data_IF_177973887812
#
_entry.id   IF_177973887812
#
_cell.length_a   1.000
_cell.length_b   1.000
_cell.length_c   1.000
_cell.angle_alpha   90.00
_cell.angle_beta   90.00
_cell.angle_gamma   90.00
#
_symmetry.space_group_name_H-M   'P 1'
#
loop_
_entity.id
_entity.type
_entity.pdbx_description
1 polymer ?
#
# COMPACT_ATOMS: atom_id res chain seq x y z
N UNK A 1 6.22 12.59 24.79
CA UNK A 1 7.00 11.76 24.07
C UNK A 1 6.93 11.56 22.47
N UNK A 2 7.46 11.81 21.81
CA UNK A 2 7.51 11.72 20.38
C UNK A 2 7.01 10.60 19.94
N UNK A 3 6.21 9.83 19.30
CA UNK A 3 5.56 8.34 19.08
C UNK A 3 6.83 7.92 18.40
N UNK A 4 7.65 7.00 18.58
CA UNK A 4 8.64 6.44 17.71
C UNK A 4 8.05 5.42 16.79
N UNK A 5 8.60 5.66 15.23
CA UNK A 5 7.95 4.77 14.53
C UNK A 5 8.17 3.55 14.55
N UNK A 6 7.47 2.66 14.22
CA UNK A 6 7.10 0.79 14.53
C UNK A 6 8.00 0.28 13.32
N UNK A 7 9.09 1.23 12.49
CA UNK A 7 9.66 0.54 11.19
C UNK A 7 11.12 1.19 12.07
N UNK A 8 12.27 0.56 10.72
CA UNK A 8 13.37 0.85 10.77
C UNK A 8 13.47 2.38 10.22
N UNK A 9 14.78 2.95 10.63
CA UNK A 9 14.97 4.42 9.79
C UNK A 9 16.12 4.40 10.18
N UNK A 10 16.90 4.86 9.12
CA UNK A 10 18.52 4.80 9.01
C UNK A 10 18.74 6.36 10.63
N UNK A 11 19.53 5.92 11.16
CA UNK A 11 19.97 7.33 12.09
C UNK A 11 20.02 8.86 11.60
N UNK A 12 20.67 9.06 10.37
CA UNK A 12 20.89 10.40 9.43
C UNK A 12 19.34 10.64 9.76
N UNK A 13 18.19 10.27 9.58
CA UNK A 13 17.36 10.76 9.00
C UNK A 13 15.88 10.35 10.00
N UNK A 14 16.35 10.25 11.18
CA UNK A 14 15.42 9.59 12.90
C UNK A 14 14.63 11.17 13.06
N UNK A 15 15.61 12.58 12.72
CA UNK A 15 14.26 13.93 12.95
C UNK A 15 13.34 13.59 11.99
N UNK A 16 13.23 13.76 10.96
CA UNK A 16 12.26 13.56 9.63
C UNK A 16 11.36 12.91 9.80
N UNK A 17 11.72 11.39 9.87
CA UNK A 17 10.61 10.37 10.10
C UNK A 17 9.79 10.25 11.59
N UNK A 18 10.37 11.26 12.40
CA UNK A 18 9.54 11.49 13.34
C UNK A 18 8.68 12.21 13.10
N UNK A 19 9.09 13.37 12.88
CA UNK A 19 8.16 14.68 12.09
C UNK A 19 7.08 13.76 11.06
N UNK A 20 7.47 13.25 10.06
CA UNK A 20 6.58 12.37 9.40
C UNK A 20 5.72 11.74 9.91
N UNK A 21 5.85 10.71 10.95
CA UNK A 21 5.04 10.19 11.64
C UNK A 21 4.38 10.12 12.67
N UNK A 22 5.16 11.69 13.15
CA UNK A 22 3.75 12.66 14.01
C UNK A 22 2.55 12.70 12.98
N UNK A 23 2.50 12.67 11.99
CA UNK A 23 1.57 13.69 11.22
C UNK A 23 0.86 12.51 10.41
N UNK A 24 1.56 11.62 10.43
CA UNK A 24 0.70 10.10 9.81
C UNK A 24 -0.19 9.22 10.33
N UNK A 25 0.49 9.02 11.85
CA UNK A 25 0.09 8.31 13.00
C UNK A 25 -1.31 8.39 13.15
N UNK A 26 -1.49 9.67 13.57
CA UNK A 26 -3.26 10.06 13.64
C UNK A 26 -4.35 9.97 12.36
N UNK A 27 -3.72 9.83 11.58
CA UNK A 27 -4.45 9.54 10.21
C UNK A 27 -4.36 8.44 10.08
N UNK A 28 -3.39 7.37 10.67
CA UNK A 28 -4.01 6.03 10.29
C UNK A 28 -4.60 5.35 11.29
N UNK A 29 -5.00 6.26 12.66
CA UNK A 29 -5.75 5.88 13.65
C UNK A 29 -7.29 6.30 13.28
N UNK A 30 -7.59 7.43 12.58
CA UNK A 30 -8.78 7.33 12.16
C UNK A 30 -9.05 6.77 10.71
N UNK A 31 -8.26 6.33 10.16
CA UNK A 31 -8.30 5.33 8.92
C UNK A 31 -8.81 3.75 9.31
N UNK A 32 -8.11 3.46 9.89
CA UNK A 32 -8.22 2.02 10.79
C UNK A 32 -9.17 1.73 11.92
N UNK A 33 -8.84 2.61 12.59
CA UNK A 33 -9.77 2.43 13.88
C UNK A 33 -10.85 3.04 14.02
N UNK A 34 -11.31 4.74 14.25
CA UNK A 34 -12.09 5.32 14.77
C UNK A 34 -13.08 4.93 13.08
N UNK A 35 -13.07 5.12 11.92
CA UNK A 35 -13.69 4.45 11.23
C UNK A 35 -14.83 3.19 11.28
N UNK A 36 -14.22 2.42 12.18
CA UNK A 36 -14.76 0.88 12.38
C UNK A 36 -15.56 1.33 13.26
N UNK A 37 -14.86 2.04 14.37
CA UNK A 37 -16.10 2.01 15.84
C UNK A 37 -16.96 2.56 15.28
N UNK A 38 -17.14 4.21 14.37
CA UNK A 38 -18.06 5.03 13.70
C UNK A 38 -19.18 3.89 13.39
N UNK A 39 -18.57 2.81 12.19
CA UNK A 39 -19.21 2.34 11.03
C UNK A 39 -20.13 1.21 12.53
N UNK A 40 -19.91 0.50 12.96
CA UNK A 40 -20.06 -0.40 14.26
C UNK A 40 -21.01 -0.15 15.02
N UNK A 41 -21.05 1.35 15.27
CA UNK A 41 -22.12 1.80 16.04
C UNK A 41 -23.17 2.14 15.56
N UNK A 42 -23.21 3.11 14.08
CA UNK A 42 -24.00 3.19 13.14
C UNK A 42 -24.85 2.04 13.01
N UNK A 43 -24.12 0.98 12.81
CA UNK A 43 -24.84 -0.59 12.66
C UNK A 43 -25.84 -1.06 14.20
N UNK A 44 -25.14 -0.81 14.76
CA UNK A 44 -25.59 -1.44 16.41
C UNK A 44 -26.86 -0.29 16.61
N UNK A 45 -26.67 0.94 16.03
CA UNK A 45 -27.63 2.15 16.18
C UNK A 45 -29.07 1.56 15.44
N UNK A 46 -28.74 1.28 14.27
CA UNK A 46 -29.61 0.94 13.75
C UNK A 46 -30.44 -0.65 13.61
N UNK A 47 -30.06 -1.63 14.45
CA UNK A 47 -30.10 -2.87 14.82
C UNK A 47 -30.55 -2.50 15.69
N UNK A 48 -31.01 -1.78 16.77
CA UNK A 48 -31.12 -1.67 17.67
C UNK A 48 -32.82 -1.22 17.71
N UNK A 49 -33.73 -0.29 16.67
CA UNK A 49 -34.27 -0.05 16.07
C UNK A 49 -34.83 -0.62 15.09
N UNK A 50 -34.63 -1.63 14.70
CA UNK A 50 -35.14 -2.64 13.37
C UNK A 50 -35.79 -3.71 13.98
N UNK A 51 -37.09 -3.58 13.60
CA UNK A 51 -37.95 -5.24 14.15
C UNK A 51 -37.62 -6.24 13.31
N UNK A 52 -36.66 -6.46 12.90
CA UNK A 52 -36.43 -7.66 11.44
C UNK A 52 -35.17 -8.88 11.65
N UNK A 53 -35.02 -9.72 11.14
CA UNK A 53 -34.16 -10.89 10.95
C UNK A 53 -32.98 -10.61 9.89
N UNK A 54 -32.71 -8.90 9.62
CA UNK A 54 -31.80 -8.69 8.72
C UNK A 54 -30.73 -8.55 9.76
N UNK A 55 -30.75 -9.11 10.99
CA UNK A 55 -29.45 -9.03 11.89
C UNK A 55 -28.51 -9.74 11.56
N UNK A 56 -28.62 -10.85 11.11
CA UNK A 56 -27.58 -12.06 10.89
C UNK A 56 -26.53 -11.26 9.97
N UNK A 57 -27.73 -10.71 8.76
CA UNK A 57 -26.54 -10.08 7.44
C UNK A 57 -25.77 -9.06 7.08
N UNK A 58 -26.53 -8.16 8.17
CA UNK A 58 -25.85 -6.81 8.51
C UNK A 58 -24.68 -7.35 9.26
N UNK A 59 -24.49 -8.10 10.43
CA UNK A 59 -23.40 -8.96 11.15
C UNK A 59 -22.07 -9.40 10.48
N UNK A 60 -23.05 -9.97 9.66
CA UNK A 60 -21.71 -10.25 8.28
C UNK A 60 -20.85 -9.01 7.74
N UNK A 61 -21.86 -8.10 6.95
CA UNK A 61 -21.52 -7.64 6.42
C UNK A 61 -20.02 -6.46 6.68
N UNK A 62 -20.63 -6.07 8.53
CA UNK A 62 -19.83 -4.90 8.90
C UNK A 62 -18.69 -6.26 10.03
N UNK A 63 -19.19 -6.58 10.85
CA UNK A 63 -17.96 -7.54 11.30
C UNK A 63 -16.68 -8.13 10.92
N UNK A 64 -16.81 -8.93 10.20
CA UNK A 64 -15.39 -9.76 9.30
C UNK A 64 -14.54 -8.58 8.58
N UNK A 65 -14.99 -7.18 8.26
CA UNK A 65 -14.14 -5.94 7.81
C UNK A 65 -13.61 -5.47 8.68
N UNK A 66 -14.66 -5.12 9.66
CA UNK A 66 -13.34 -4.67 11.04
C UNK A 66 -13.08 -5.08 11.84
N UNK A 67 -13.08 -6.84 11.79
CA UNK A 67 -12.33 -7.33 12.85
C UNK A 67 -10.85 -7.77 11.20
N UNK A 68 -10.61 -7.43 10.39
CA UNK A 68 -10.05 -7.49 9.31
C UNK A 68 -9.10 -6.44 9.69
N UNK A 69 -9.92 -5.37 9.29
CA UNK A 69 -8.76 -3.60 9.73
C UNK A 69 -8.51 -3.40 11.00
N UNK A 70 -9.23 -4.38 12.40
CA UNK A 70 -8.15 -4.18 13.80
C UNK A 70 -7.01 -4.97 13.32
N UNK A 71 -7.37 -6.19 12.92
CA UNK A 71 -5.82 -7.19 13.01
C UNK A 71 -4.92 -6.58 11.84
N UNK A 72 -5.06 -6.02 11.08
CA UNK A 72 -4.05 -5.56 10.26
C UNK A 72 -3.44 -4.39 10.71
N UNK A 73 -4.16 -3.42 11.78
CA UNK A 73 -3.29 -2.63 12.54
C UNK A 73 -2.68 -3.71 13.73
N UNK A 74 -3.44 -4.11 13.94
CA UNK A 74 -2.63 -5.22 15.34
C UNK A 74 -1.29 -5.96 14.83
N UNK A 75 -1.59 -6.80 14.25
CA UNK A 75 -0.47 -6.91 13.62
C UNK A 75 0.71 -6.18 12.52
N UNK A 76 0.00 -5.05 12.53
CA UNK A 76 1.24 -4.11 11.94
C UNK A 76 1.24 -4.35 10.15
N UNK A 77 0.46 -5.44 9.77
CA UNK A 77 0.43 -5.82 8.52
C UNK A 77 0.34 -4.20 7.49
N UNK A 78 -0.36 -3.11 8.16
CA UNK A 78 -0.23 -2.20 7.06
C UNK A 78 1.39 -1.48 6.73
N UNK A 79 2.17 -1.80 7.55
CA UNK A 79 3.40 -1.35 7.05
C UNK A 79 4.16 -2.48 5.65
N UNK A 80 3.86 -3.56 5.56
CA UNK A 80 3.80 -4.32 4.42
C UNK A 80 3.70 -3.77 3.29
N UNK A 81 2.20 -3.09 3.00
CA UNK A 81 1.41 -3.13 1.50
C UNK A 81 1.27 -1.28 1.79
N UNK A 82 2.11 -0.59 1.51
CA UNK A 82 1.62 0.93 2.47
C UNK A 82 0.53 1.45 1.15
N UNK A 83 0.76 1.17 -0.38
CA UNK A 83 -0.01 1.25 -1.73
C UNK A 83 -1.51 1.41 -1.46
N UNK A 84 -2.02 0.23 -0.46
CA UNK A 84 -3.25 0.00 -0.40
C UNK A 84 -3.74 0.08 0.49
N UNK A 85 -3.50 1.28 1.19
CA UNK A 85 -4.44 1.38 2.41
C UNK A 85 -5.67 2.23 2.52
N UNK A 86 -5.68 3.26 1.50
CA UNK A 86 -6.82 3.77 0.83
C UNK A 86 -7.67 2.68 0.44
N UNK A 87 -7.40 1.86 -0.44
CA UNK A 87 -7.95 0.76 -0.87
C UNK A 87 -8.71 0.37 -0.24
N UNK A 88 -8.43 -0.26 0.65
CA UNK A 88 -8.52 -1.23 1.40
C UNK A 88 -9.38 -0.73 2.43
N UNK A 89 -9.48 0.71 3.13
CA UNK A 89 -10.14 0.95 4.24
C UNK A 89 -11.38 1.34 3.17
N UNK A 90 -11.70 1.71 1.77
CA UNK A 90 -12.65 1.99 1.08
C UNK A 90 -13.54 0.87 0.37
N UNK A 91 -12.88 0.00 0.10
CA UNK A 91 -13.46 -0.99 -0.58
C UNK A 91 -14.06 -2.07 0.86
N UNK A 92 -12.91 -2.03 1.73
CA UNK A 92 -13.99 -2.77 2.59
C UNK A 92 -14.94 -1.85 3.38
N UNK A 93 -14.66 -0.57 3.73
CA UNK A 93 -16.20 0.57 3.69
C UNK A 93 -17.28 0.47 2.82
N UNK A 94 -16.99 0.15 1.66
CA UNK A 94 -18.52 -0.23 1.08
C UNK A 94 -19.12 -1.19 1.41
N UNK A 95 -18.77 -2.71 1.73
CA UNK A 95 -19.05 -3.66 2.08
C UNK A 95 -19.71 -3.16 3.46
N UNK A 96 -19.41 -2.31 4.33
CA UNK A 96 -19.68 -2.06 5.66
C UNK A 96 -21.02 -1.39 5.31
N UNK A 97 -20.69 -0.48 4.73
CA UNK A 97 -21.57 0.35 4.47
C UNK A 97 -22.96 -0.14 4.05
N UNK A 98 -23.34 -1.23 3.38
CA UNK A 98 -24.18 -2.29 2.59
C UNK A 98 -24.62 -2.96 4.02
N UNK A 99 -23.80 -3.35 4.91
CA UNK A 99 -24.07 -3.97 6.31
C UNK A 99 -25.13 -2.87 6.78
N UNK A 100 -24.94 -1.57 7.22
CA UNK A 100 -25.07 -0.05 7.73
C UNK A 100 -26.59 -0.07 6.91
N UNK A 101 -26.42 0.20 5.65
CA UNK A 101 -27.72 0.68 4.70
C UNK A 101 -29.08 -0.15 5.34
N UNK A 102 -28.78 -1.27 5.16
CA UNK A 102 -29.48 -2.65 5.30
C UNK A 102 -30.83 -2.58 6.49
N UNK A 103 -30.40 -2.62 7.72
CA UNK A 103 -31.04 -2.68 8.70
C UNK A 103 -31.50 -0.89 8.77
N UNK A 104 -30.81 0.28 8.60
CA UNK A 104 -30.97 1.50 8.68
C UNK A 104 -32.47 2.11 7.43
N UNK A 105 -32.62 0.88 7.28
CA UNK A 105 -34.05 1.34 6.10
C UNK A 105 -35.00 0.45 6.58
N UNK A 106 -34.92 -0.08 7.10
CA UNK A 106 -35.71 -1.24 7.63
C UNK A 106 -36.54 -0.30 9.21
N UNK A 107 -35.45 0.02 9.73
CA UNK A 107 -35.71 0.43 11.22
C UNK A 107 -36.75 2.42 10.79
N UNK A 108 -36.43 2.62 9.37
CA UNK A 108 -37.08 3.88 8.67
C UNK A 108 -36.48 5.62 9.73
N UNK A 109 -37.41 6.60 9.42
CA UNK A 109 -37.42 7.37 9.47
C UNK A 109 -35.94 8.03 9.88
N UNK A 110 -35.68 9.04 10.93
CA UNK A 110 -33.96 9.79 10.69
C UNK A 110 -33.37 9.02 10.47
N UNK A 111 -33.35 7.23 11.51
CA UNK A 111 -31.98 5.90 11.56
C UNK A 111 -31.67 6.21 9.76
N UNK A 112 -32.75 6.03 9.14
CA UNK A 112 -32.23 5.52 7.66
C UNK A 112 -31.92 6.19 6.90
N UNK A 113 -31.54 7.84 7.50
CA UNK A 113 -30.87 8.86 6.67
C UNK A 113 -29.43 9.03 7.70
N UNK A 114 -29.76 8.98 8.79
CA UNK A 114 -28.29 9.19 9.10
C UNK A 114 -27.02 8.43 9.76
N UNK A 115 -27.94 7.06 9.89
CA UNK A 115 -26.90 6.16 10.02
C UNK A 115 -25.89 5.59 8.84
N UNK A 116 -26.35 5.27 7.22
CA UNK A 116 -25.81 5.34 5.97
C UNK A 116 -24.82 6.80 5.68
N UNK A 117 -25.37 7.99 6.40
CA UNK A 117 -24.76 9.48 6.04
C UNK A 117 -23.32 9.43 6.98
N UNK A 118 -23.69 8.74 8.57
CA UNK A 118 -22.51 9.09 9.08
C UNK A 118 -21.58 7.51 8.55
N UNK A 119 -21.53 6.73 8.32
CA UNK A 119 -20.57 5.51 7.98
C UNK A 119 -20.30 5.95 6.30
N UNK A 120 -21.02 6.51 5.34
CA UNK A 120 -20.60 7.17 3.83
C UNK A 120 -19.42 8.20 4.71
N UNK A 121 -19.67 9.01 5.20
CA UNK A 121 -18.80 10.20 5.84
C UNK A 121 -17.02 9.99 6.36
N UNK A 122 -17.95 9.36 7.36
CA UNK A 122 -16.45 8.55 7.89
C UNK A 122 -15.58 7.67 6.97
N UNK A 123 -16.41 6.64 6.08
CA UNK A 123 -15.24 5.94 4.97
C UNK A 123 -14.59 7.03 4.06
N UNK A 124 -15.54 7.91 3.81
CA UNK A 124 -14.91 8.55 2.93
C UNK A 124 -13.32 9.71 3.46
N UNK A 125 -14.18 9.86 4.61
CA UNK A 125 -13.04 10.86 5.72
C UNK A 125 -11.44 9.65 5.87
N UNK A 126 -11.69 8.48 6.04
CA UNK A 126 -11.12 7.48 6.59
C UNK A 126 -9.49 6.89 5.29
N UNK A 127 -10.71 6.86 3.99
CA UNK A 127 -10.05 6.97 2.79
C UNK A 127 -8.94 8.00 2.69
N UNK A 128 -9.54 9.30 3.21
CA UNK A 128 -8.85 10.38 2.48
C UNK A 128 -7.40 10.34 3.41
N UNK A 129 -7.95 10.20 4.68
CA UNK A 129 -7.03 9.81 5.71
C UNK A 129 -5.75 8.91 5.71
N UNK A 130 -6.04 7.71 4.97
CA UNK A 130 -5.41 7.12 4.26
C UNK A 130 -4.58 7.26 3.26
N UNK A 131 -4.99 7.88 2.34
CA UNK A 131 -3.80 8.62 1.16
C UNK A 131 -2.88 9.56 1.66
N UNK A 132 -3.59 10.41 2.81
CA UNK A 132 -2.33 11.57 3.18
C UNK A 132 -2.14 11.13 4.07
N UNK A 133 -1.88 9.99 4.92
CA UNK A 133 -0.71 9.22 5.60
C UNK A 133 0.16 8.83 4.53
N UNK A 134 0.06 7.73 3.59
CA UNK A 134 0.74 7.59 2.72
C UNK A 134 2.12 8.65 2.49
N UNK A 135 0.86 9.71 1.53
CA UNK A 135 1.75 10.96 1.18
C UNK A 135 2.83 11.43 1.94
N UNK A 136 1.77 11.62 2.88
CA UNK A 136 3.06 12.84 4.10
C UNK A 136 4.49 10.73 4.29
N UNK A 137 4.52 9.98 4.52
CA UNK A 137 5.51 8.85 4.61
C UNK A 137 6.11 8.88 3.61
N UNK A 138 5.42 8.59 2.31
CA UNK A 138 6.02 8.21 1.08
C UNK A 138 6.08 9.48 0.40
N UNK A 139 6.53 10.56 0.65
CA UNK A 139 6.72 11.99 -0.35
C UNK A 139 8.22 11.83 -0.40
N UNK A 140 8.01 12.09 -2.51
CA UNK A 140 9.03 11.59 -3.01
C UNK A 140 10.19 13.10 -2.63
N UNK A 141 9.49 14.06 -2.50
CA UNK A 141 10.60 15.16 -1.68
C UNK A 141 11.48 14.80 -0.51
N UNK A 142 13.07 15.16 -0.96
CA UNK A 142 13.87 14.81 0.06
C UNK A 142 14.11 12.91 0.39
N UNK A 143 14.03 12.52 -0.63
CA UNK A 143 14.97 10.68 -0.47
C UNK A 143 14.45 9.90 0.64
N UNK A 144 13.86 10.78 2.20
CA UNK A 144 13.21 10.23 2.70
C UNK A 144 13.24 8.53 2.65
N UNK A 145 11.99 8.32 2.10
CA UNK A 145 11.81 6.61 1.97
C UNK A 145 12.90 6.07 1.37
N UNK A 146 13.88 5.75 0.92
CA UNK A 146 15.08 5.14 0.67
C UNK A 146 15.54 4.63 2.39
N UNK A 147 15.41 6.15 3.22
CA UNK A 147 15.92 5.58 4.87
C UNK A 147 15.33 5.16 5.40
N UNK A 148 14.20 4.33 5.02
CA UNK A 148 13.44 3.01 5.73
C UNK A 148 13.75 1.75 5.48
N UNK A 149 12.71 0.97 6.69
CA UNK A 149 12.69 -0.11 6.13
C UNK A 149 11.25 -0.58 5.98
N UNK A 150 10.42 0.53 5.16
CA UNK A 150 9.28 0.49 4.48
C UNK A 150 9.75 0.08 2.92
N UNK A 151 8.78 -0.90 2.74
CA UNK A 151 9.02 -1.29 0.98
C UNK A 151 8.19 -0.30 0.22
N UNK A 152 9.29 -0.25 -0.63
CA UNK A 152 8.94 1.02 -2.16
C UNK A 152 8.61 -0.11 -3.04
N UNK A 153 7.46 1.11 -3.34
CA UNK A 153 6.77 -0.15 -4.56
C UNK A 153 5.69 0.60 -5.94
N UNK A 154 6.78 0.70 -6.98
CA UNK A 154 6.17 0.81 -8.15
C UNK A 154 5.32 0.27 -9.30
N UNK A 155 4.63 0.25 -10.49
CA UNK A 155 4.62 0.16 -11.31
C UNK A 155 5.20 -0.28 -12.39
N UNK A 156 5.28 -1.38 -12.52
CA UNK A 156 6.32 -1.90 -14.28
C UNK A 156 5.63 -1.08 -15.53
N UNK A 157 5.78 -0.12 -16.17
CA UNK A 157 5.25 0.27 -17.12
C UNK A 157 5.27 -0.79 -18.33
N UNK A 158 3.73 -1.32 -18.34
CA UNK A 158 3.62 -3.11 -19.15
C UNK A 158 2.83 -2.08 -20.08
N UNK A 159 2.82 -3.05 -21.43
CA UNK A 159 1.54 -2.61 -22.52
C UNK A 159 0.24 -2.87 -21.66
N UNK A 160 -0.66 -2.28 -21.72
CA UNK A 160 -1.58 -2.58 -21.66
C UNK A 160 -2.75 -2.83 -22.74
N UNK A 161 -3.63 -3.82 -22.61
CA UNK A 161 -4.08 -4.34 -21.89
C UNK A 161 -3.55 -5.89 -20.80
N UNK A 162 -2.92 -6.30 -21.60
CA UNK A 162 -2.54 -7.88 -20.62
C UNK A 162 -1.67 -8.40 -19.97
N UNK A 163 -1.18 -7.15 -19.64
CA UNK A 163 0.17 -7.39 -17.83
C UNK A 163 0.10 -5.96 -17.71
N UNK A 164 0.30 -6.76 -15.96
CA UNK A 164 0.10 -5.69 -14.99
C UNK A 164 1.32 -6.12 -14.39
N UNK A 165 2.27 -5.33 -13.53
CA UNK A 165 3.38 -5.75 -12.75
C UNK A 165 3.47 -5.02 -11.71
N UNK A 166 4.60 -4.95 -10.60
CA UNK A 166 5.14 -3.89 -9.44
C UNK A 166 6.29 -4.65 -9.46
N UNK A 167 7.11 -3.75 -9.40
CA UNK A 167 8.80 -3.99 -8.56
C UNK A 167 8.11 -3.07 -7.02
N UNK A 168 9.00 -3.67 -5.94
CA UNK A 168 8.62 -3.84 -4.78
C UNK A 168 10.12 -3.78 -4.01
N UNK A 169 11.07 -2.63 -3.61
CA UNK A 169 12.06 -2.72 -2.99
C UNK A 169 11.80 -2.84 -1.35
N UNK A 170 12.46 -3.56 -0.28
CA UNK A 170 12.72 -3.97 0.41
C UNK A 170 13.91 -3.41 1.25
N UNK A 171 13.89 -4.19 2.70
CA UNK A 171 15.39 -3.90 2.93
C UNK A 171 16.32 -5.16 2.33
N UNK A 172 15.95 -6.24 2.35
CA UNK A 172 16.75 -7.29 1.69
C UNK A 172 16.21 -7.53 0.27
N UNK A 173 15.78 -7.10 -0.38
CA UNK A 173 15.86 -7.35 -2.02
C UNK A 173 14.99 -6.31 -2.45
N UNK A 174 15.52 -6.17 -3.64
CA UNK A 174 14.37 -5.66 -5.30
C UNK A 174 13.68 -7.20 -5.62
N UNK A 175 12.25 -7.04 -5.63
CA UNK A 175 11.57 -7.83 -5.94
C UNK A 175 10.19 -7.71 -7.31
N UNK A 176 10.53 -8.65 -8.29
CA UNK A 176 9.47 -8.14 -9.46
C UNK A 176 8.43 -9.18 -9.66
N UNK A 177 6.67 -8.61 -9.86
CA UNK A 177 6.42 -10.12 -10.30
C UNK A 177 5.35 -9.06 -11.33
N UNK A 178 5.05 -10.39 -12.36
CA UNK A 178 4.29 -9.51 -13.81
C UNK A 178 3.37 -10.50 -13.81
N UNK A 179 1.80 -10.32 -14.25
CA UNK A 179 0.98 -11.06 -13.90
C UNK A 179 -0.43 -10.58 -14.96
N UNK A 180 -0.92 -11.79 -15.59
CA UNK A 180 -1.70 -11.21 -17.04
C UNK A 180 -3.14 -10.43 -16.41
N UNK A 181 -3.81 -9.50 -17.07
CA UNK A 181 -4.60 -8.80 -16.21
C UNK A 181 -6.47 -9.48 -16.90
N UNK A 182 -6.92 -9.66 -16.17
CA UNK A 182 -8.26 -10.26 -15.91
C UNK A 182 -8.79 -11.95 -15.25
N UNK A 183 -7.31 -12.72 -14.84
CA UNK A 183 -7.00 -13.36 -13.82
C UNK A 183 -7.64 -12.82 -12.59
N UNK A 184 -8.58 -12.33 -12.37
CA UNK A 184 -9.11 -12.40 -10.60
C UNK A 184 -9.27 -13.75 -9.65
N UNK A 185 -7.71 -14.41 -9.49
CA UNK A 185 -8.10 -15.73 -8.95
C UNK A 185 -7.27 -17.11 -9.05
N UNK A 186 -6.17 -16.65 -9.94
CA UNK A 186 -5.04 -18.00 -10.43
C UNK A 186 -4.24 -17.00 -9.68
N UNK A 187 -3.16 -17.76 -8.70
CA UNK A 187 -2.35 -17.05 -7.77
C UNK A 187 -0.43 -17.26 -8.79
N UNK A 188 -1.00 -17.58 -10.08
CA UNK A 188 0.53 -18.02 -10.66
C UNK A 188 1.09 -16.00 -11.32
N UNK A 189 2.36 -15.86 -10.83
CA UNK A 189 2.80 -14.62 -11.55
C UNK A 189 3.48 -14.99 -12.94
N UNK A 190 3.49 -14.85 -13.90
CA UNK A 190 3.96 -15.25 -15.37
C UNK A 190 5.37 -14.85 -15.11
N UNK A 191 5.82 -13.77 -14.79
CA UNK A 191 7.49 -13.78 -14.47
C UNK A 191 7.44 -13.32 -12.85
N UNK A 192 8.33 -13.72 -12.37
CA UNK A 192 8.96 -12.87 -10.82
C UNK A 192 10.00 -13.01 -10.56
N UNK A 193 11.02 -12.17 -10.44
CA UNK A 193 12.10 -12.15 -9.76
C UNK A 193 12.77 -11.42 -8.45
N UNK A 194 13.77 -11.68 -8.31
CA UNK A 194 14.03 -11.19 -6.85
C UNK A 194 15.59 -10.82 -7.15
N UNK A 195 16.40 -9.95 -6.70
CA UNK A 195 17.46 -9.37 -6.51
C UNK A 195 17.73 -9.22 -5.11
N UNK A 196 19.30 -9.67 -4.38
CA UNK A 196 19.33 -9.12 -2.68
C UNK A 196 19.79 -7.65 -3.18
N UNK A 197 19.62 -7.13 -2.04
CA UNK A 197 20.28 -5.72 -2.49
C UNK A 197 22.09 -5.75 -2.27
N UNK A 198 22.20 -6.89 -1.35
CA UNK A 198 23.96 -6.83 -1.24
C UNK A 198 24.45 -7.35 -2.90
N UNK A 199 24.12 -8.21 -3.49
CA UNK A 199 24.23 -8.42 -4.97
C UNK A 199 24.20 -7.30 -5.36
N UNK A 200 23.58 -6.22 -5.56
CA UNK A 200 23.46 -4.99 -6.27
C UNK A 200 24.82 -4.24 -6.72
N UNK A 201 25.36 -4.02 -7.56
CA UNK A 201 26.29 -3.10 -8.16
C UNK A 201 26.53 -1.82 -8.51
N UNK A 202 25.22 -1.48 -8.98
CA UNK A 202 24.90 0.19 -9.62
C UNK A 202 23.41 -0.22 -10.07
N UNK A 203 22.83 1.02 -9.69
CA UNK A 203 21.97 1.81 -10.75
C UNK A 203 21.67 3.16 -11.45
N UNK A 204 21.29 2.70 -12.61
CA UNK A 204 21.02 4.13 -13.81
C UNK A 204 20.27 3.59 -14.45
N UNK A 205 19.48 4.94 -15.06
CA UNK A 205 18.58 5.11 -15.89
C UNK A 205 19.26 4.73 -17.56
N UNK A 206 18.30 3.98 -17.88
CA UNK A 206 18.75 3.53 -19.52
C UNK A 206 16.91 3.91 -20.19
N UNK A 207 17.55 4.31 -21.19
CA UNK A 207 17.00 4.34 -22.53
C UNK A 207 16.46 3.48 -23.19
N UNK A 208 15.44 2.81 -23.37
CA UNK A 208 15.32 1.27 -23.70
C UNK A 208 14.48 1.19 -25.26
N UNK A 209 14.72 1.07 -26.32
CA UNK A 209 14.82 0.98 -27.67
C UNK A 209 15.13 0.26 -28.46
N UNK A 210 14.60 -0.04 -29.53
CA UNK A 210 14.78 -0.98 -30.77
C UNK A 210 14.55 -2.55 -31.18
N UNK A 211 15.31 -3.39 -32.32
CA UNK A 211 14.55 -4.43 -32.05
C UNK A 211 15.62 -5.60 -31.32
N UNK A 212 15.77 -5.21 -30.06
CA UNK A 212 17.05 -5.70 -28.89
C UNK A 212 16.46 -5.43 -27.49
N UNK A 213 15.16 -5.16 -27.66
CA UNK A 213 14.58 -4.82 -25.94
C UNK A 213 15.44 -5.62 -25.07
N UNK A 214 15.96 -5.29 -23.93
CA UNK A 214 16.28 -6.37 -22.84
C UNK A 214 14.85 -7.19 -22.84
N UNK A 215 14.95 -8.27 -22.00
CA UNK A 215 14.13 -8.93 -21.49
C UNK A 215 13.90 -8.72 -20.09
N UNK A 216 12.75 -8.74 -19.27
CA UNK A 216 12.54 -8.53 -17.82
C UNK A 216 12.60 -10.21 -17.60
N UNK A 217 13.41 -11.00 -16.80
CA UNK A 217 13.65 -12.46 -16.77
C UNK A 217 13.91 -12.82 -18.11
N UNK A 218 13.59 -14.10 -18.67
CA UNK A 218 14.17 -14.49 -19.43
C UNK A 218 13.06 -14.93 -19.83
N UNK A 219 11.61 -14.20 -20.02
CA UNK A 219 10.49 -14.14 -20.82
C UNK A 219 9.45 -12.66 -21.51
N UNK A 220 10.04 -11.86 -20.90
CA UNK A 220 8.95 -10.38 -21.51
C UNK A 220 9.64 -9.78 -21.60
N UNK A 221 9.34 -8.80 -23.28
CA UNK A 221 10.89 -7.92 -23.29
C UNK A 221 9.88 -6.48 -22.87
N UNK A 222 11.41 -5.58 -21.94
CA UNK A 222 11.13 -4.32 -21.67
C UNK A 222 10.45 -3.55 -22.38
N UNK A 223 9.18 -2.58 -22.22
CA UNK A 223 8.82 -1.58 -23.16
C UNK A 223 9.64 -0.17 -23.33
N UNK A 224 9.39 0.07 -24.52
CA UNK A 224 10.49 1.28 -25.03
C UNK A 224 10.39 2.49 -24.07
N UNK A 225 11.10 3.27 -23.70
CA UNK A 225 11.07 4.26 -23.21
C UNK A 225 11.98 4.07 -22.05
N UNK A 226 11.95 5.02 -21.13
CA UNK A 226 12.80 5.01 -19.94
C UNK A 226 12.80 4.15 -18.64
N UNK A 227 14.00 3.13 -18.43
CA UNK A 227 13.58 1.80 -17.72
C UNK A 227 14.92 1.88 -16.88
N UNK A 228 15.37 1.32 -15.61
CA UNK A 228 15.57 0.95 -14.33
C UNK A 228 17.00 -0.13 -14.55
N UNK A 229 18.02 0.26 -15.33
CA UNK A 229 18.81 -0.55 -15.31
C UNK A 229 19.66 -0.91 -13.65
N UNK A 230 19.56 -1.73 -13.52
CA UNK A 230 19.89 -2.61 -11.83
C UNK A 230 21.68 -3.69 -12.43
N UNK A 231 22.77 -3.16 -12.02
CA UNK A 231 23.10 -3.85 -12.25
C UNK A 231 23.71 -4.87 -10.74
N UNK A 232 24.21 -5.75 -11.44
CA UNK A 232 24.28 -7.10 -10.11
C UNK A 232 25.87 -7.92 -10.49
N UNK A 233 25.91 -8.54 -9.09
CA UNK A 233 27.09 -9.56 -9.24
C UNK A 233 26.92 -10.97 -10.49
N UNK A 234 25.50 -11.09 -11.16
CA UNK A 234 25.13 -12.04 -12.06
C UNK A 234 24.98 -11.84 -13.33
N UNK A 235 24.78 -10.49 -13.60
CA UNK A 235 24.42 -9.84 -14.93
C UNK A 235 23.86 -8.47 -14.79
N UNK A 236 22.82 -8.17 -15.77
CA UNK A 236 21.89 -6.50 -15.39
C UNK A 236 20.80 -7.22 -15.71
N UNK A 237 19.93 -6.61 -14.27
CA UNK A 237 18.07 -6.39 -14.94
C UNK A 237 18.01 -5.11 -15.57
N UNK A 238 16.81 -4.82 -16.12
CA UNK A 238 15.84 -3.73 -16.40
C UNK A 238 14.87 -4.01 -16.44
N UNK A 239 14.08 -2.50 -15.74
CA UNK A 239 12.86 -2.41 -15.50
C UNK A 239 12.20 -1.17 -15.86
N UNK A 240 11.22 -1.34 -16.97
CA UNK A 240 10.21 -0.62 -16.96
C UNK A 240 9.49 -0.01 -15.93
N UNK A 241 9.47 1.04 -15.28
CA UNK A 241 8.52 1.51 -14.38
C UNK A 241 7.92 3.13 -14.85
N UNK A 242 6.95 3.19 -14.06
CA UNK A 242 6.15 4.92 -14.75
C UNK A 242 7.30 5.73 -14.49
N UNK A 243 7.85 5.65 -13.46
CA UNK A 243 8.95 7.02 -12.70
C UNK A 243 10.12 6.56 -12.65
N UNK A 244 11.06 6.24 -13.50
CA UNK A 244 12.48 5.35 -13.90
C UNK A 244 13.38 6.38 -12.55
N UNK A 245 13.35 7.61 -12.84
CA UNK A 245 13.94 8.84 -12.38
C UNK A 245 14.33 8.54 -10.61
N UNK A 246 12.84 8.19 -10.16
CA UNK A 246 12.47 7.92 -9.03
C UNK A 246 13.09 6.86 -8.22
N UNK A 247 12.55 5.81 -8.96
CA UNK A 247 13.27 4.62 -8.28
C UNK A 247 14.84 4.64 -8.50
N UNK A 248 15.45 4.88 -9.62
CA UNK A 248 16.50 4.70 -9.91
C UNK A 248 17.67 5.44 -8.37
N UNK A 249 16.71 7.13 -8.44
CA UNK A 249 17.11 7.55 -7.13
C UNK A 249 17.18 7.25 -5.97
N UNK A 250 15.74 6.45 -5.38
CA UNK A 250 15.92 6.15 -4.26
C UNK A 250 16.48 4.32 -4.00
N UNK A 251 16.66 3.91 -5.02
CA UNK A 251 17.05 2.68 -5.08
C UNK A 251 18.83 2.88 -4.51
N UNK A 252 19.40 3.71 -5.11
CA UNK A 252 20.91 3.84 -4.94
C UNK A 252 21.17 4.80 -3.70
N UNK A 253 20.14 5.63 -3.47
CA UNK A 253 20.19 5.76 -2.03
C UNK A 253 19.69 5.01 -0.89
N UNK A 254 19.66 4.09 -0.71
CA UNK A 254 19.04 2.94 -0.12
C UNK A 254 20.33 2.40 -0.52
N UNK A 255 20.88 2.20 -1.46
CA UNK A 255 21.46 1.26 -1.62
C UNK A 255 23.53 1.95 -0.76
N UNK A 256 23.11 2.80 -0.80
CA UNK A 256 24.80 3.85 -0.16
C UNK A 256 24.46 3.92 1.54
N UNK A 257 23.01 3.74 1.63
CA UNK A 257 22.73 3.83 3.46
C UNK A 257 22.83 2.57 3.75
N UNK A 258 22.37 1.46 3.08
CA UNK A 258 22.61 0.22 3.71
C UNK A 258 24.06 -0.02 3.68
N UNK A 259 25.33 0.60 3.46
CA UNK A 259 26.67 0.50 3.33
C UNK A 259 26.86 1.30 4.38
N UNK A 260 25.96 2.37 5.09
CA UNK A 260 27.07 3.47 6.32
C UNK A 260 26.62 1.94 7.60
N UNK A 261 26.32 1.62 7.38
CA UNK A 261 26.25 1.14 9.01
C UNK A 261 25.43 1.88 9.68
N UNK A 262 24.44 1.28 10.82
CA UNK A 262 23.76 1.88 11.75
C UNK A 262 21.98 1.62 11.21
N UNK A 263 21.95 0.81 10.57
CA UNK A 263 20.43 0.19 10.63
C UNK A 263 19.69 -0.48 11.92
N UNK A 264 19.37 0.37 12.73
CA UNK A 264 18.79 -0.07 14.17
C UNK A 264 17.62 -1.48 13.69
N UNK A 265 18.55 -3.07 13.97
CA UNK A 265 17.36 -3.96 14.15
C UNK A 265 16.11 -3.50 15.10
N UNK A 266 15.47 -3.75 14.58
CA UNK A 266 14.10 -3.46 15.19
C UNK A 266 13.32 -5.10 15.29
#
# INVERSE_FOLDING_TARGET
>A
MSPTPPFAVHPSWQGEFARRWQVASPLLLVAFVLVQAVVVAAMAIALAVADAPVTGFAVLLVVPPACYLAWFVLARRYLVRPRFWGVRVGALGCVQLCGVALPSAVAGGVVAAVCPALATLAIAGGTVAAHRARRVLFSPEGAAPAATSLPLQWDLRMHPPRLFGSVTADVHALHWHLKPRGLYGLPAALVRGSVPLAEITGVRVVEVGGPGAPLIADGVPVPAGPAVAVGTVRGEVVLAVEDAPTLAHLLDLRLRLAGQGGWAAR
#
